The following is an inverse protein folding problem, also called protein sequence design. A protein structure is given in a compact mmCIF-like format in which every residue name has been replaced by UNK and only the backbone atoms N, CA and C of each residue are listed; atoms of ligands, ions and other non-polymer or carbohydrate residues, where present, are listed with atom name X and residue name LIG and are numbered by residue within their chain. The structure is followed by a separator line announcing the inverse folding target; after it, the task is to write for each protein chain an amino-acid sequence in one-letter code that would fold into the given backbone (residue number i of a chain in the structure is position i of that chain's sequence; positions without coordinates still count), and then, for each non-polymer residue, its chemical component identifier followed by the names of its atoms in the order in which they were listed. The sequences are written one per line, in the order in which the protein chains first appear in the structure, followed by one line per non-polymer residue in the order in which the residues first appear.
data_IF_711619183834
#
_entry.id   IF_711619183834
#
_cell.length_a   1.000
_cell.length_b   1.000
_cell.length_c   1.000
_cell.angle_alpha   90.00
_cell.angle_beta   90.00
_cell.angle_gamma   90.00
#
_symmetry.space_group_name_H-M   'P 1'
#
loop_
_entity.id
_entity.type
_entity.pdbx_description
1 polymer ?
#
# COMPACT_ATOMS: atom_id res chain seq x y z
N UNK A 1 10.15 4.76 7.06
CA UNK A 1 11.64 4.58 7.36
C UNK A 1 11.92 3.09 6.81
N UNK A 2 11.14 2.12 7.96
CA UNK A 2 11.02 0.53 7.95
C UNK A 2 10.73 0.01 6.98
N UNK A 3 9.62 0.51 6.40
CA UNK A 3 8.59 -0.07 4.93
C UNK A 3 9.71 0.07 3.76
N UNK A 4 10.35 1.14 3.48
CA UNK A 4 11.20 1.13 2.47
C UNK A 4 12.61 0.44 2.69
N UNK A 5 13.09 -0.05 4.19
CA UNK A 5 14.24 -0.69 4.58
C UNK A 5 14.00 -2.25 4.05
N UNK A 6 13.02 -2.65 4.03
CA UNK A 6 12.22 -3.95 3.51
C UNK A 6 12.01 -4.37 2.44
N UNK A 7 12.08 -3.43 1.82
CA UNK A 7 11.72 -3.12 -0.03
C UNK A 7 12.71 -3.89 -0.77
N UNK A 8 14.03 -3.59 0.07
CA UNK A 8 15.50 -4.19 -1.30
C UNK A 8 14.85 -3.56 -2.46
N UNK A 9 14.53 -4.38 -3.68
CA UNK A 9 15.42 -3.94 -4.77
C UNK A 9 13.30 -4.40 -5.81
N UNK A 10 12.44 -4.51 -4.51
CA UNK A 10 11.23 -5.08 -5.68
C UNK A 10 9.79 -3.76 -5.22
N UNK A 11 8.95 -3.89 -5.90
CA UNK A 11 8.10 -2.94 -5.78
C UNK A 11 6.74 -3.82 -5.08
N UNK A 12 5.88 -3.30 -3.87
CA UNK A 12 5.14 -4.57 -3.51
C UNK A 12 4.09 -3.83 -3.58
N UNK A 13 3.15 -4.71 -3.37
CA UNK A 13 1.33 -4.04 -3.11
C UNK A 13 1.56 -3.91 -1.52
N UNK A 14 0.73 -2.57 -1.45
CA UNK A 14 0.54 -2.46 -0.28
C UNK A 14 -0.89 -3.24 0.16
N UNK A 15 -1.75 -3.41 1.60
CA UNK A 15 -3.15 -3.67 1.47
C UNK A 15 -4.28 -2.12 1.82
N UNK A 16 -3.35 -1.38 0.90
CA UNK A 16 -4.19 0.06 0.73
C UNK A 16 -4.66 0.44 -1.26
N UNK A 17 -6.32 0.37 -0.81
CA UNK A 17 -7.12 0.68 -2.73
C UNK A 17 -7.95 1.41 -2.39
N UNK A 18 -8.27 1.77 -3.43
CA UNK A 18 -9.69 3.09 -3.65
C UNK A 18 -10.89 2.09 -3.40
N UNK A 19 -11.85 2.80 -2.65
CA UNK A 19 -13.01 2.22 -2.85
C UNK A 19 -13.88 3.30 -2.83
N UNK A 20 -14.87 3.73 -3.86
CA UNK A 20 -15.99 4.78 -3.41
C UNK A 20 -15.36 5.78 -3.79
N UNK A 21 -13.87 6.14 -4.40
CA UNK A 21 -13.16 7.17 -4.88
C UNK A 21 -12.13 7.39 -3.66
N UNK A 22 -12.33 6.76 -2.43
CA UNK A 22 -11.27 7.03 -1.10
C UNK A 22 -10.72 6.08 -1.01
N UNK A 23 -9.39 6.04 -0.35
CA UNK A 23 -8.21 5.03 -0.16
C UNK A 23 -7.84 4.17 1.26
N UNK A 24 -8.76 3.15 1.44
CA UNK A 24 -8.75 2.48 2.24
C UNK A 24 -7.97 1.22 2.59
N UNK A 25 -7.39 1.13 3.90
CA UNK A 25 -6.64 -0.16 4.47
C UNK A 25 -7.61 -1.48 3.96
N UNK A 26 -6.55 -2.46 4.07
CA UNK A 26 -7.78 -3.55 4.28
C UNK A 26 -8.36 -4.21 4.98
N UNK A 27 -8.39 -3.52 6.22
CA UNK A 27 -9.31 -3.42 7.47
C UNK A 27 -10.42 -2.36 7.16
N UNK A 28 -10.48 -1.70 6.17
CA UNK A 28 -11.67 -1.09 5.82
C UNK A 28 -11.30 0.58 6.70
N UNK A 29 -10.64 0.69 7.14
CA UNK A 29 -10.29 2.28 8.02
C UNK A 29 -9.34 3.15 6.71
N UNK A 30 -10.32 4.38 7.00
CA UNK A 30 -9.71 5.42 5.74
C UNK A 30 -8.45 6.02 5.74
N UNK A 31 -7.81 5.94 4.50
CA UNK A 31 -6.56 6.23 4.64
C UNK A 31 -6.52 8.08 4.97
N UNK A 32 -4.97 8.40 5.87
CA UNK A 32 -4.89 10.11 6.48
C UNK A 32 -4.66 10.71 5.50
N UNK A 33 -3.92 10.55 4.27
CA UNK A 33 -3.44 10.77 3.11
C UNK A 33 -1.85 11.62 3.58
N UNK A 34 -1.59 11.07 4.52
CA UNK A 34 -0.18 11.80 5.55
C UNK A 34 1.02 11.72 4.38
N UNK A 35 0.74 10.37 3.37
CA UNK A 35 1.53 10.34 1.75
C UNK A 35 1.01 10.81 0.68
N UNK A 36 1.26 11.45 -0.62
CA UNK A 36 0.50 11.22 -1.77
C UNK A 36 0.67 10.10 -2.35
N UNK A 37 -0.31 9.57 -2.31
CA UNK A 37 -0.51 8.29 -3.69
C UNK A 37 -0.42 8.95 -5.17
N UNK A 38 0.75 8.70 -6.00
CA UNK A 38 0.88 8.67 -7.19
C UNK A 38 0.15 8.09 -8.15
N UNK A 39 0.18 8.55 -9.27
CA UNK A 39 -1.64 8.25 -9.82
C UNK A 39 -3.14 8.00 -9.88
N UNK A 40 -4.06 7.32 -10.66
CA UNK A 40 -5.44 7.32 -10.00
C UNK A 40 -6.30 6.01 -10.28
N UNK A 41 -5.17 4.78 -10.30
CA UNK A 41 -5.65 3.67 -10.34
C UNK A 41 -6.05 3.18 -8.69
N UNK A 42 -6.42 1.53 -9.07
CA UNK A 42 -6.96 1.46 -8.04
C UNK A 42 -6.35 0.79 -6.60
N UNK A 43 -5.41 0.29 -6.84
CA UNK A 43 -4.68 -0.69 -6.02
C UNK A 43 -3.28 0.28 -5.63
N UNK A 44 -2.80 0.19 -4.70
CA UNK A 44 -1.42 0.84 -4.22
C UNK A 44 -0.31 0.22 -3.80
N UNK A 45 0.99 0.63 -4.22
CA UNK A 45 2.20 -0.61 -4.12
C UNK A 45 3.59 0.81 -3.76
N UNK A 46 4.13 0.03 -3.16
CA UNK A 46 5.64 0.77 -2.69
C UNK A 46 6.30 0.89 -3.80
N UNK A 47 6.86 1.71 -4.74
CA UNK A 47 8.32 1.81 -5.48
C UNK A 47 8.99 2.94 -5.29
N UNK A 48 9.78 3.24 -5.74
CA UNK A 48 11.06 3.85 -5.75
C UNK A 48 10.82 5.02 -4.45
N UNK A 49 10.42 4.52 -2.96
CA UNK A 49 9.99 4.98 -1.94
C UNK A 49 8.94 6.06 -1.60
N UNK A 50 8.05 5.65 -3.24
CA UNK A 50 6.63 6.10 -2.99
C UNK A 50 5.42 5.51 -3.19
N UNK A 51 4.26 5.95 -2.76
CA UNK A 51 3.07 5.26 -3.13
C UNK A 51 2.58 5.33 -4.43
N UNK A 52 2.49 4.36 -5.21
CA UNK A 52 2.05 4.48 -6.48
C UNK A 52 0.88 3.49 -6.70
N UNK A 53 0.21 3.95 -7.43
CA UNK A 53 -1.48 3.10 -7.77
C UNK A 53 -1.16 2.82 -9.32
N UNK A 54 -1.78 1.14 -9.11
CA UNK A 54 -1.80 1.11 -10.70
C UNK A 54 -3.04 -0.10 -10.61
N UNK A 55 -3.56 -0.74 -11.71
CA UNK A 55 -4.46 -1.43 -11.99
C UNK A 55 -4.22 -3.16 -10.75
N UNK A 56 -5.36 -3.73 -10.28
CA UNK A 56 -5.39 -4.93 -9.17
C UNK A 56 -4.96 -6.07 -9.64
N UNK A 57 -4.79 -6.25 -11.07
CA UNK A 57 -4.63 -7.36 -12.14
C UNK A 57 -2.76 -7.50 -11.93
N UNK A 58 -2.46 -6.50 -12.17
CA UNK A 58 -0.72 -6.54 -12.14
C UNK A 58 -0.15 -7.55 -11.11
N UNK A 59 1.06 -8.27 -11.37
CA UNK A 59 1.57 -9.91 -10.70
C UNK A 59 2.81 -8.74 -10.33
N UNK A 60 2.68 -8.87 -8.65
CA UNK A 60 3.39 -8.32 -7.99
C UNK A 60 3.81 -9.01 -6.56
N UNK A 61 4.42 -8.60 -5.73
CA UNK A 61 4.58 -9.61 -4.40
C UNK A 61 3.71 -8.52 -3.75
N UNK A 62 3.56 -9.14 -2.14
CA UNK A 62 3.11 -8.42 -1.35
C UNK A 62 3.75 -8.33 -0.22
N UNK A 63 3.28 -6.95 0.70
CA UNK A 63 3.49 -7.00 2.54
C UNK A 63 2.46 -6.62 3.10
N UNK A 64 2.18 -7.66 4.14
CA UNK A 64 1.56 -7.79 5.10
C UNK A 64 1.58 -7.24 6.35
N UNK A 65 0.85 -6.95 7.28
CA UNK A 65 1.02 -6.57 8.51
C UNK A 65 -0.34 -7.24 9.43
N UNK A 66 0.11 -7.00 10.88
CA UNK A 66 -0.96 -7.55 11.74
C UNK A 66 0.11 -6.73 13.07
N UNK A 67 -0.72 -6.58 13.90
CA UNK A 67 -0.42 -6.10 15.51
C UNK A 67 0.12 -7.88 16.11
N UNK A 68 1.56 -6.95 16.63
CA UNK A 68 1.28 -8.50 17.50
C UNK A 68 0.54 -8.42 18.59
N UNK A 69 0.22 -9.61 18.96
CA UNK A 69 -0.93 -9.83 19.93
C UNK A 69 -0.23 -9.66 21.63
N UNK A 70 -0.93 -8.49 22.42
CA UNK A 70 -0.56 -8.88 24.00
C UNK A 70 -0.01 -9.67 24.35
N UNK A 71 1.04 -9.66 24.79
CA UNK A 71 1.76 -10.69 26.06
C UNK A 71 1.10 -11.62 26.87
#
# INVERSE_FOLDING_TARGET
DLLFRLRGNADFWLGLRRRGGRLQWGDGSDFSSWVPVLGNSECVYLADDKFRSEGCSNQRPYLCSKAQAPL
#
